data_IF_325264446303
#
_entry.id   IF_325264446303
#
_cell.length_a   1.000
_cell.length_b   1.000
_cell.length_c   1.000
_cell.angle_alpha   90.00
_cell.angle_beta   90.00
_cell.angle_gamma   90.00
#
_symmetry.space_group_name_H-M   'P 1'
#
loop_
_entity.id
_entity.type
_entity.pdbx_description
1 polymer ?
#
# COMPACT_ATOMS: atom_id res chain seq x y z
N UNK A 1 24.34 6.17 -16.65
CA UNK A 1 25.21 6.97 -15.74
C UNK A 1 24.43 8.07 -16.41
N UNK A 2 24.03 9.16 -15.95
CA UNK A 2 23.40 10.28 -16.60
C UNK A 2 24.76 11.67 -16.68
N UNK A 3 25.89 11.71 -16.57
CA UNK A 3 26.64 12.51 -16.92
C UNK A 3 26.98 13.85 -15.90
N UNK A 4 25.93 13.59 -15.03
CA UNK A 4 26.13 14.71 -13.66
C UNK A 4 26.30 14.04 -12.68
N UNK A 5 26.78 14.82 -11.31
CA UNK A 5 27.13 14.24 -10.13
C UNK A 5 26.05 15.28 -9.36
N UNK A 6 26.22 15.00 -7.89
CA UNK A 6 25.97 15.57 -6.63
C UNK A 6 26.66 15.99 -5.78
N UNK A 7 26.86 16.92 -5.09
CA UNK A 7 27.56 17.28 -4.19
C UNK A 7 26.90 17.09 -2.91
N UNK A 8 28.17 16.03 -2.13
CA UNK A 8 27.32 15.42 -1.03
C UNK A 8 27.58 16.55 0.14
N UNK A 9 26.36 17.15 0.56
CA UNK A 9 26.96 18.45 1.48
C UNK A 9 27.27 18.08 3.10
N UNK A 10 27.53 17.21 3.48
CA UNK A 10 28.52 16.47 4.49
C UNK A 10 29.83 16.37 4.60
N UNK A 11 30.50 16.33 3.41
CA UNK A 11 32.21 16.23 2.69
C UNK A 11 32.91 16.73 2.02
N UNK A 12 31.36 17.41 0.92
CA UNK A 12 32.23 18.26 -0.12
C UNK A 12 32.51 17.14 -1.33
N UNK A 13 32.66 15.98 -1.35
CA UNK A 13 32.62 14.96 -2.23
C UNK A 13 31.28 14.69 -3.61
N UNK A 14 32.11 14.81 -4.56
CA UNK A 14 31.07 14.83 -5.98
C UNK A 14 30.21 13.14 -5.94
N UNK A 15 29.11 12.99 -6.17
CA UNK A 15 28.70 11.66 -6.16
C UNK A 15 28.60 11.04 -7.42
N UNK A 16 28.59 10.59 -8.33
CA UNK A 16 27.76 10.30 -9.87
C UNK A 16 26.66 10.17 -9.37
N UNK A 17 25.51 10.98 -10.43
CA UNK A 17 23.91 10.63 -10.54
C UNK A 17 23.80 9.43 -12.01
N UNK A 18 22.90 8.38 -11.28
CA UNK A 18 22.97 7.33 -12.46
C UNK A 18 21.34 6.92 -12.02
N UNK A 19 20.67 6.22 -12.94
CA UNK A 19 19.45 6.06 -13.04
C UNK A 19 19.20 4.56 -12.87
N UNK A 20 18.52 3.93 -12.46
CA UNK A 20 18.37 2.47 -12.30
C UNK A 20 16.97 1.99 -11.65
N UNK A 21 16.45 0.79 -12.42
CA UNK A 21 15.08 0.26 -12.60
C UNK A 21 14.45 -0.01 -10.88
N UNK A 22 15.98 -0.70 -10.33
CA UNK A 22 15.30 -0.80 -9.13
C UNK A 22 15.29 0.01 -8.12
N UNK A 23 16.07 1.10 -8.32
CA UNK A 23 15.39 2.63 -7.85
C UNK A 23 13.82 2.82 -7.85
N UNK A 24 12.76 2.95 -6.57
CA UNK A 24 11.16 3.29 -6.40
C UNK A 24 11.15 4.46 -6.75
N UNK A 25 10.31 4.94 -7.53
CA UNK A 25 10.41 6.59 -7.75
C UNK A 25 8.92 6.93 -6.54
N UNK A 26 8.67 5.82 -6.52
CA UNK A 26 7.69 6.17 -5.05
C UNK A 26 7.84 5.98 -3.78
N UNK A 27 9.56 5.86 -3.87
CA UNK A 27 10.23 6.10 -1.92
C UNK A 27 10.73 6.89 -2.14
N UNK A 28 10.02 7.76 -0.84
CA UNK A 28 10.81 9.08 -0.62
C UNK A 28 10.61 10.12 -1.71
N UNK A 29 11.74 10.36 -2.02
CA UNK A 29 11.56 11.53 -3.47
C UNK A 29 12.15 11.19 -5.03
N UNK A 30 12.36 9.57 -5.00
CA UNK A 30 12.33 8.77 -5.96
C UNK A 30 13.74 9.06 -5.66
N UNK A 31 14.77 9.64 -5.12
CA UNK A 31 15.98 9.74 -5.25
C UNK A 31 16.75 9.38 -4.19
N UNK A 32 17.64 8.32 -3.95
CA UNK A 32 18.13 7.42 -2.77
C UNK A 32 20.02 7.96 -2.96
N UNK A 33 20.38 7.82 -1.58
CA UNK A 33 21.95 7.82 -1.39
C UNK A 33 22.31 6.25 -1.69
N UNK A 34 23.11 5.84 -3.03
CA UNK A 34 23.29 4.53 -2.57
C UNK A 34 24.69 3.86 -1.88
N UNK A 35 24.39 3.01 -1.07
CA UNK A 35 25.82 2.77 0.25
C UNK A 35 26.20 1.20 -0.12
N UNK A 36 26.79 1.26 -1.56
CA UNK A 36 27.12 -0.16 -1.88
C UNK A 36 27.96 -1.10 -0.90
N UNK A 37 28.68 -0.54 0.25
CA UNK A 37 29.50 -1.26 0.91
C UNK A 37 28.47 -2.17 1.86
N UNK A 38 27.05 -1.94 1.98
CA UNK A 38 26.02 -2.18 3.30
C UNK A 38 24.51 -2.26 2.36
N UNK A 39 24.96 -2.98 0.82
CA UNK A 39 23.47 -3.03 0.31
C UNK A 39 23.78 -3.83 -0.40
N UNK A 40 23.37 -5.50 -1.15
CA UNK A 40 23.90 -6.20 -1.73
C UNK A 40 23.01 -5.60 -3.04
N UNK A 41 22.63 -5.02 -3.21
CA UNK A 41 22.13 -4.57 -4.58
C UNK A 41 23.26 -3.16 -5.45
N UNK A 42 23.11 -2.17 -4.56
CA UNK A 42 24.17 -1.05 -4.51
C UNK A 42 25.34 -1.48 -4.64
N UNK A 43 25.77 -2.78 -4.07
CA UNK A 43 27.25 -3.28 -4.37
C UNK A 43 27.29 -3.99 -5.65
N UNK A 44 26.29 -4.99 -6.02
CA UNK A 44 25.91 -5.63 -7.25
C UNK A 44 26.08 -4.71 -8.31
N UNK A 45 25.25 -3.64 -8.50
CA UNK A 45 25.65 -2.41 -9.26
C UNK A 45 27.21 -1.92 -8.99
N UNK A 46 27.63 -1.32 -7.76
CA UNK A 46 28.74 -0.72 -7.78
C UNK A 46 29.99 -1.32 -8.55
N UNK A 47 30.14 -2.64 -7.99
CA UNK A 47 30.91 -3.96 -8.90
C UNK A 47 30.83 -3.71 -10.84
N UNK A 48 29.47 -3.79 -10.86
CA UNK A 48 29.07 -4.06 -12.58
C UNK A 48 29.41 -2.69 -13.39
N UNK A 49 29.33 -1.12 -12.66
CA UNK A 49 30.25 -0.36 -13.69
C UNK A 49 31.05 0.22 -12.86
N UNK A 50 32.04 -0.47 -12.09
CA UNK A 50 33.55 0.10 -11.50
C UNK A 50 33.06 1.02 -10.29
N UNK A 51 32.04 1.49 -9.82
CA UNK A 51 32.14 2.13 -8.94
C UNK A 51 33.09 1.98 -7.63
N UNK A 52 33.40 3.36 -6.93
CA UNK A 52 34.19 2.86 -5.71
C UNK A 52 33.55 3.09 -4.55
N UNK A 53 33.56 1.59 -3.33
CA UNK A 53 32.83 0.65 -2.86
C UNK A 53 33.63 1.21 -1.38
N UNK A 54 32.96 2.20 -0.59
CA UNK A 54 33.59 2.59 0.53
C UNK A 54 33.18 1.96 2.06
N UNK A 55 33.70 0.82 2.87
CA UNK A 55 33.44 0.83 3.76
C UNK A 55 33.02 2.28 5.03
N UNK A 56 32.28 1.90 5.54
CA UNK A 56 31.31 2.91 6.26
C UNK A 56 31.22 2.57 7.83
N UNK A 57 30.79 0.77 8.19
CA UNK A 57 31.09 0.17 8.93
C UNK A 57 31.81 -1.11 9.04
N UNK A 58 32.37 -0.96 10.51
CA UNK A 58 33.54 -1.78 10.69
C UNK A 58 32.30 -3.69 10.76
N UNK A 59 32.96 -4.06 10.13
CA UNK A 59 32.81 -5.81 9.94
C UNK A 59 32.94 -6.32 8.45
N UNK A 60 33.14 -7.84 7.88
CA UNK A 60 32.66 -7.91 7.14
C UNK A 60 33.82 -7.88 6.11
N UNK A 61 34.02 -8.49 4.89
CA UNK A 61 34.69 -7.86 3.94
C UNK A 61 34.35 -7.83 2.12
N UNK A 62 33.83 -6.44 2.27
CA UNK A 62 33.75 -6.12 1.33
C UNK A 62 34.27 -6.46 -0.01
N UNK A 63 35.58 -6.87 0.01
CA UNK A 63 36.09 -6.96 -1.15
C UNK A 63 35.44 -8.62 -2.25
N UNK A 64 34.62 -9.38 -0.65
CA UNK A 64 33.86 -10.28 -1.48
C UNK A 64 32.12 -10.43 -1.22
N UNK A 65 31.76 -9.21 -0.46
CA UNK A 65 30.26 -8.96 -0.76
C UNK A 65 29.86 -8.16 0.35
N UNK A 66 28.94 -7.46 -0.01
CA UNK A 66 28.17 -6.49 1.29
C UNK A 66 28.27 -7.05 2.61
N UNK A 67 28.55 -5.80 3.37
CA UNK A 67 28.32 -6.01 4.95
C UNK A 67 27.20 -5.51 4.94
N UNK A 68 26.04 -6.20 5.06
CA UNK A 68 24.42 -6.01 6.01
C UNK A 68 24.16 -5.42 7.16
N UNK A 69 25.05 -6.72 7.84
CA UNK A 69 24.91 -6.48 9.64
C UNK A 69 24.90 -4.59 10.18
N UNK A 70 24.55 -4.97 10.94
CA UNK A 70 25.14 -3.50 12.29
C UNK A 70 26.68 -3.48 12.64
N UNK A 71 27.61 -2.35 12.69
CA UNK A 71 28.18 -2.12 13.14
C UNK A 71 28.83 -0.84 13.45
N UNK A 72 29.93 -0.64 13.82
CA UNK A 72 30.42 0.61 14.27
C UNK A 72 31.07 1.59 13.02
N UNK A 73 30.95 2.96 12.95
CA UNK A 73 30.69 3.22 11.77
C UNK A 73 32.48 3.74 11.92
N UNK A 74 32.94 3.88 10.72
CA UNK A 74 34.66 3.92 10.30
C UNK A 74 34.52 5.14 8.62
N UNK A 75 35.31 5.58 8.48
CA UNK A 75 35.63 6.46 7.20
C UNK A 75 34.20 7.12 7.24
N UNK A 76 33.96 7.70 7.74
CA UNK A 76 32.42 8.75 8.02
C UNK A 76 32.70 10.26 8.81
N UNK A 77 33.80 10.25 9.02
CA UNK A 77 34.41 11.94 9.68
C UNK A 77 33.88 11.48 10.83
N UNK A 78 33.06 12.37 11.99
CA UNK A 78 32.27 12.95 12.56
C UNK A 78 31.55 11.75 13.53
N UNK A 79 31.43 10.93 12.51
CA UNK A 79 30.67 9.91 12.92
C UNK A 79 31.22 8.39 13.43
N UNK A 80 32.58 8.41 13.23
CA UNK A 80 33.57 7.27 13.50
C UNK A 80 33.55 6.90 15.01
N UNK A 81 33.36 6.05 15.17
CA UNK A 81 33.26 5.17 16.77
C UNK A 81 32.03 5.25 16.89
N UNK A 82 30.92 5.61 16.78
CA UNK A 82 29.45 5.61 16.71
C UNK A 82 28.85 4.29 16.35
N UNK A 83 27.80 3.86 17.70
CA UNK A 83 26.52 2.95 17.16
C UNK A 83 25.56 3.42 15.77
N UNK A 84 24.88 2.48 15.28
CA UNK A 84 23.88 3.05 14.68
C UNK A 84 22.74 3.65 15.05
N UNK A 85 22.58 3.85 15.97
CA UNK A 85 21.20 5.09 16.66
C UNK A 85 22.01 6.77 17.10
N UNK A 86 23.24 6.19 16.95
CA UNK A 86 23.88 7.42 17.64
C UNK A 86 24.53 8.53 16.80
N UNK A 87 24.58 7.62 15.88
CA UNK A 87 25.32 8.09 13.94
C UNK A 87 24.02 8.80 13.44
N UNK A 88 22.86 7.87 13.66
CA UNK A 88 21.74 9.19 12.53
C UNK A 88 20.96 10.25 13.65
N UNK A 89 21.48 10.17 14.67
CA UNK A 89 20.64 11.19 15.52
C UNK A 89 21.88 12.46 15.62
N UNK A 90 23.10 12.08 15.42
CA UNK A 90 24.05 13.19 15.37
C UNK A 90 24.36 13.84 13.81
N UNK A 91 23.47 13.01 13.03
CA UNK A 91 23.40 12.93 11.64
C UNK A 91 22.35 14.11 11.47
N UNK A 92 21.72 13.85 11.89
CA UNK A 92 20.02 14.57 11.85
C UNK A 92 20.45 15.78 12.13
N UNK A 93 21.00 16.17 13.89
CA UNK A 93 21.57 17.16 14.61
C UNK A 93 22.42 18.17 13.21
N UNK A 94 23.41 17.49 12.84
CA UNK A 94 24.55 18.48 12.41
C UNK A 94 23.20 18.91 10.46
N UNK A 95 22.23 18.24 10.16
CA UNK A 95 21.56 18.60 9.07
C UNK A 95 20.51 19.50 9.28
N UNK A 96 20.39 19.57 10.10
CA UNK A 96 18.96 20.86 10.67
C UNK A 96 20.05 22.19 11.32
N UNK A 97 21.37 21.68 12.49
CA UNK A 97 21.65 23.53 12.41
C UNK A 97 22.45 23.85 11.20
N UNK A 98 22.54 23.07 9.93
CA UNK A 98 23.71 23.67 9.01
C UNK A 98 22.25 24.00 8.18
N UNK A 99 21.13 24.12 8.01
CA UNK A 99 20.06 24.45 7.54
C UNK A 99 19.98 23.46 5.99
N UNK A 100 20.76 22.11 5.75
CA UNK A 100 20.66 21.76 4.84
C UNK A 100 19.32 20.03 4.72
N UNK A 101 18.91 20.08 6.07
CA UNK A 101 18.29 18.74 6.21
C UNK A 101 17.42 19.10 7.11
N UNK A 102 16.51 17.87 6.82
CA UNK A 102 15.66 18.25 8.50
C UNK A 102 15.38 16.28 8.67
N UNK A 103 14.97 15.80 10.09
CA UNK A 103 14.39 14.77 9.96
C UNK A 103 13.11 14.66 9.91
N UNK A 104 12.33 13.52 8.90
CA UNK A 104 11.49 13.04 8.46
C UNK A 104 10.99 11.56 8.89
N UNK A 105 9.93 11.19 9.53
CA UNK A 105 9.38 9.91 9.95
C UNK A 105 8.69 9.49 8.10
N UNK A 106 9.08 8.71 8.09
CA UNK A 106 8.07 7.68 7.20
C UNK A 106 8.28 6.17 7.30
N UNK A 107 6.71 5.89 7.31
CA UNK A 107 6.29 4.82 7.64
C UNK A 107 6.40 3.85 6.45
N UNK A 108 6.94 2.48 6.52
CA UNK A 108 6.90 1.67 6.04
C UNK A 108 5.60 0.88 5.86
N UNK A 109 4.45 1.86 4.75
CA UNK A 109 3.05 1.58 4.77
C UNK A 109 3.35 1.91 3.34
N UNK A 110 2.55 0.83 2.75
CA UNK A 110 1.98 1.09 1.08
C UNK A 110 0.53 1.53 1.49
N UNK A 111 0.13 2.52 0.62
CA UNK A 111 -1.60 3.04 0.60
C UNK A 111 -1.74 1.47 -0.11
N UNK A 112 -3.25 1.57 0.77
CA UNK A 112 -4.26 0.81 0.38
C UNK A 112 -4.76 0.74 -0.87
N UNK A 113 -4.39 0.79 -1.92
CA UNK A 113 -5.47 1.07 -2.92
C UNK A 113 -6.70 0.27 -3.12
N UNK A 114 -7.85 0.86 -3.20
CA UNK A 114 -9.08 -0.07 -2.85
C UNK A 114 -9.55 -0.23 -4.42
N UNK A 115 -9.08 0.60 -5.35
CA UNK A 115 -9.94 0.02 -6.86
C UNK A 115 -8.93 -0.76 -7.34
N UNK A 116 -9.80 -1.52 -8.64
CA UNK A 116 -9.33 -2.78 -9.25
C UNK A 116 -9.10 -2.37 -10.41
N UNK A 117 -8.81 -2.41 -11.75
CA UNK A 117 -8.80 -2.50 -12.82
C UNK A 117 -9.72 -4.04 -13.18
N UNK A 118 -10.43 -4.27 -12.87
CA UNK A 118 -11.27 -5.50 -13.35
C UNK A 118 -13.10 -5.40 -13.48
N UNK A 119 -13.78 -6.56 -14.17
CA UNK A 119 -15.02 -6.25 -14.43
C UNK A 119 -15.85 -7.21 -13.20
N UNK A 120 -15.17 -7.66 -12.46
CA UNK A 120 -15.92 -8.46 -11.83
C UNK A 120 -15.55 -7.72 -10.34
N UNK A 121 -16.30 -6.95 -9.54
CA UNK A 121 -16.24 -6.52 -8.41
C UNK A 121 -17.69 -5.98 -8.61
N UNK A 122 -17.80 -4.96 -7.01
CA UNK A 122 -19.03 -4.17 -6.91
C UNK A 122 -18.06 -2.54 -7.46
N UNK A 123 -19.01 -2.32 -8.55
CA UNK A 123 -18.73 -0.82 -8.94
C UNK A 123 -18.86 0.35 -7.69
N UNK A 124 -17.86 1.15 -8.17
CA UNK A 124 -17.83 2.58 -7.27
C UNK A 124 -18.67 3.35 -7.74
N UNK A 125 -19.60 4.10 -6.88
CA UNK A 125 -20.71 4.53 -7.33
C UNK A 125 -20.30 6.49 -7.25
N UNK A 126 -19.41 6.98 -8.32
CA UNK A 126 -18.97 7.96 -8.32
C UNK A 126 -18.97 8.37 -10.15
N UNK A 127 -18.83 9.58 -9.93
CA UNK A 127 -18.81 10.11 -11.04
C UNK A 127 -17.70 11.49 -11.39
N UNK A 128 -16.86 11.36 -12.01
CA UNK A 128 -15.60 11.98 -12.31
C UNK A 128 -15.99 13.50 -12.99
N UNK A 129 -16.35 14.66 -12.79
CA UNK A 129 -16.65 15.78 -13.41
C UNK A 129 -15.02 16.52 -13.61
N UNK A 130 -15.46 17.71 -14.90
CA UNK A 130 -13.45 18.33 -14.88
C UNK A 130 -13.11 19.05 -13.25
N UNK A 131 -14.33 19.36 -12.57
CA UNK A 131 -14.47 20.54 -11.50
C UNK A 131 -14.38 19.85 -10.36
N UNK A 132 -14.96 18.62 -9.98
CA UNK A 132 -14.94 18.08 -8.75
C UNK A 132 -15.22 16.51 -9.11
N UNK A 133 -15.70 15.64 -8.33
CA UNK A 133 -16.14 14.39 -8.00
C UNK A 133 -17.60 13.98 -7.66
N UNK A 134 -18.52 13.52 -7.83
CA UNK A 134 -19.65 13.84 -7.14
C UNK A 134 -20.35 12.07 -7.00
N UNK A 135 -20.35 11.74 -5.88
CA UNK A 135 -21.19 10.01 -5.65
C UNK A 135 -22.45 10.14 -6.00
N UNK A 136 -22.82 9.12 -6.30
CA UNK A 136 -24.64 8.80 -6.91
C UNK A 136 -25.22 8.94 -5.95
N UNK A 137 -26.62 9.68 -5.89
CA UNK A 137 -27.78 9.65 -5.22
C UNK A 137 -28.10 8.12 -4.69
N UNK A 138 -28.79 8.24 -3.53
CA UNK A 138 -29.87 7.06 -3.25
C UNK A 138 -30.66 6.63 -4.35
N UNK A 139 -31.23 7.32 -5.29
CA UNK A 139 -32.55 6.85 -6.07
C UNK A 139 -31.79 6.55 -7.48
N UNK A 140 -30.42 6.77 -7.74
CA UNK A 140 -29.51 6.27 -8.54
C UNK A 140 -29.07 4.73 -7.80
N UNK A 141 -28.97 4.09 -7.34
CA UNK A 141 -28.53 2.96 -6.61
C UNK A 141 -29.37 1.65 -6.51
N UNK A 142 -29.21 0.45 -7.01
CA UNK A 142 -27.71 -0.50 -7.16
C UNK A 142 -27.46 0.43 -8.68
N UNK A 143 -26.28 0.77 -8.60
CA UNK A 143 -25.12 1.02 -9.85
C UNK A 143 -24.63 -0.26 -10.54
N UNK A 144 -25.75 -0.90 -11.73
CA UNK A 144 -25.38 -2.33 -12.47
C UNK A 144 -24.71 -1.97 -13.59
N UNK A 145 -23.14 -3.07 -13.64
CA UNK A 145 -22.80 -3.22 -14.17
C UNK A 145 -22.86 -3.68 -15.90
N UNK A 146 -22.46 -2.98 -16.69
CA UNK A 146 -23.11 -3.15 -18.14
C UNK A 146 -22.03 -4.22 -18.42
N UNK A 147 -23.30 -5.31 -19.65
CA UNK A 147 -22.36 -6.14 -20.47
C UNK A 147 -21.67 -5.36 -21.57
N UNK A 148 -20.26 -6.36 -21.49
CA UNK A 148 -19.54 -6.02 -22.60
C UNK A 148 -19.37 -6.99 -23.26
N UNK A 149 -18.31 -6.93 -24.02
CA UNK A 149 -18.14 -7.51 -25.66
C UNK A 149 -16.93 -8.82 -25.18
N UNK A 150 -15.77 -8.10 -24.76
CA UNK A 150 -14.23 -8.00 -24.43
C UNK A 150 -14.30 -7.87 -22.38
N UNK A 151 -14.23 -8.39 -21.62
CA UNK A 151 -14.24 -8.54 -20.22
C UNK A 151 -12.36 -8.34 -20.15
N UNK A 152 -11.31 -8.75 -21.01
CA UNK A 152 -9.79 -8.30 -20.59
C UNK A 152 -9.39 -7.04 -20.31
N UNK A 153 -8.67 -7.08 -19.29
CA UNK A 153 -7.73 -5.87 -18.98
C UNK A 153 -7.25 -5.30 -20.86
N UNK A 154 -6.98 -3.66 -20.86
CA UNK A 154 -6.65 -3.51 -21.92
C UNK A 154 -5.09 -3.29 -21.67
N UNK A 155 -3.98 -3.58 -22.52
CA UNK A 155 -3.28 -3.19 -22.84
C UNK A 155 -2.24 -2.58 -22.04
N UNK A 156 -3.28 -1.01 -22.04
CA UNK A 156 -2.72 0.07 -21.39
C UNK A 156 -2.75 0.27 -19.55
N UNK A 157 -3.20 -1.22 -19.42
CA UNK A 157 -3.48 -1.00 -17.94
C UNK A 157 -5.03 -0.41 -17.49
N UNK A 158 -5.84 -0.05 -18.19
CA UNK A 158 -7.03 0.73 -18.02
C UNK A 158 -8.14 -0.75 -17.77
N UNK A 159 -9.07 0.07 -17.00
CA UNK A 159 -10.41 -1.03 -16.26
C UNK A 159 -11.30 -1.68 -17.66
N UNK A 160 -11.75 -2.84 -17.90
CA UNK A 160 -12.83 -3.03 -18.93
C UNK A 160 -13.73 -2.24 -18.75
N UNK A 161 -14.38 -1.89 -17.82
CA UNK A 161 -15.38 -0.79 -17.92
C UNK A 161 -15.11 0.00 -18.75
N UNK A 162 -13.86 0.78 -19.00
CA UNK A 162 -13.71 1.87 -20.17
C UNK A 162 -14.11 1.33 -21.68
N UNK A 163 -14.89 -0.02 -21.82
CA UNK A 163 -15.13 -0.42 -23.06
C UNK A 163 -16.25 -0.26 -23.17
N UNK A 164 -17.33 0.62 -22.64
CA UNK A 164 -18.79 0.36 -22.38
C UNK A 164 -18.67 2.12 -22.37
N UNK A 165 -19.04 2.80 -23.46
CA UNK A 165 -18.61 4.43 -23.18
C UNK A 165 -19.85 4.58 -22.93
N UNK A 166 -21.36 4.08 -23.64
CA UNK A 166 -22.44 4.56 -23.42
C UNK A 166 -22.77 4.53 -21.49
N UNK A 167 -22.16 3.27 -20.82
CA UNK A 167 -22.16 3.66 -19.75
C UNK A 167 -21.44 4.27 -18.63
N UNK A 168 -20.21 4.78 -19.60
CA UNK A 168 -19.06 5.50 -18.68
C UNK A 168 -19.60 7.19 -18.17
N UNK A 169 -19.96 7.30 -20.67
CA UNK A 169 -20.14 8.80 -20.04
C UNK A 169 -21.47 9.21 -19.72
N UNK A 170 -21.37 10.42 -18.61
CA UNK A 170 -22.60 10.91 -18.32
C UNK A 170 -23.49 11.91 -18.52
N UNK A 171 -24.21 12.47 -18.68
CA UNK A 171 -24.83 13.83 -18.48
C UNK A 171 -25.22 13.97 -17.38
N UNK A 172 -24.91 14.84 -16.43
CA UNK A 172 -25.85 15.25 -15.03
C UNK A 172 -26.21 16.68 -14.80
N UNK A 173 -27.15 17.50 -14.80
CA UNK A 173 -27.44 18.72 -14.59
C UNK A 173 -26.91 19.53 -15.74
N UNK A 174 -27.27 18.95 -16.78
CA UNK A 174 -26.02 19.90 -17.97
C UNK A 174 -24.63 19.80 -18.19
N UNK A 175 -23.63 19.04 -16.51
CA UNK A 175 -22.21 19.10 -16.88
C UNK A 175 -22.16 17.27 -17.60
N UNK A 176 -21.18 17.21 -18.33
CA UNK A 176 -20.40 16.13 -19.00
C UNK A 176 -19.27 15.66 -18.11
N UNK A 177 -19.99 14.66 -17.49
CA UNK A 177 -18.32 13.41 -16.32
C UNK A 177 -18.34 12.06 -16.96
N UNK A 178 -17.77 11.06 -16.29
CA UNK A 178 -17.57 9.94 -16.73
C UNK A 178 -17.65 9.07 -14.84
N UNK A 179 -18.54 8.10 -15.40
CA UNK A 179 -18.55 7.25 -14.32
C UNK A 179 -16.91 6.34 -14.13
N UNK A 180 -16.72 6.26 -12.61
CA UNK A 180 -15.72 5.40 -12.26
C UNK A 180 -15.67 4.22 -13.07
N UNK A 181 -14.16 3.99 -12.73
CA UNK A 181 -14.28 2.24 -14.55
C UNK A 181 -13.30 1.40 -13.58
N UNK A 182 -13.02 1.63 -12.51
CA UNK A 182 -12.68 0.91 -11.72
C UNK A 182 -13.65 -0.08 -10.66
N UNK A 183 -13.19 -1.03 -10.16
CA UNK A 183 -14.53 -1.77 -9.30
C UNK A 183 -13.73 -1.95 -7.53
N UNK A 184 -14.55 -2.20 -6.88
CA UNK A 184 -14.34 -2.67 -5.52
C UNK A 184 -13.27 -3.53 -5.81
N UNK A 185 -12.87 -4.15 -4.60
CA UNK A 185 -11.43 -5.72 -4.61
C UNK A 185 -12.59 -6.69 -4.20
N UNK A 186 -12.71 -7.82 -4.76
CA UNK A 186 -13.11 -9.07 -4.68
C UNK A 186 -13.80 -9.40 -3.27
N UNK A 187 -12.88 -9.02 -2.00
CA UNK A 187 -13.24 -8.50 -0.44
C UNK A 187 -14.03 -7.52 0.17
N UNK A 188 -14.18 -6.65 -1.33
CA UNK A 188 -15.04 -5.55 -0.01
C UNK A 188 -16.43 -5.85 -0.08
N UNK A 189 -17.26 -6.72 -0.84
CA UNK A 189 -18.91 -6.79 -0.46
C UNK A 189 -18.84 -7.97 0.41
N UNK A 190 -17.92 -9.01 0.13
CA UNK A 190 -17.79 -10.01 0.97
C UNK A 190 -17.53 -10.17 2.28
N UNK A 191 -16.90 -8.53 2.84
CA UNK A 191 -15.95 -8.72 3.94
C UNK A 191 -17.48 -8.03 5.00
N UNK A 192 -18.26 -7.92 4.85
CA UNK A 192 -19.63 -7.13 5.93
C UNK A 192 -20.75 -8.74 5.37
N UNK A 193 -20.33 -10.07 5.32
CA UNK A 193 -21.43 -11.11 4.95
C UNK A 193 -22.05 -11.09 6.03
N UNK A 194 -21.27 -11.78 7.20
CA UNK A 194 -21.92 -11.73 9.00
C UNK A 194 -22.71 -10.78 9.60
N UNK A 195 -22.94 -9.52 8.87
CA UNK A 195 -23.70 -8.31 9.22
C UNK A 195 -25.41 -8.80 8.84
N UNK A 196 -25.26 -9.54 7.18
CA UNK A 196 -26.10 -9.40 6.66
C UNK A 196 -26.84 -10.47 7.22
N UNK A 197 -26.44 -11.51 7.58
CA UNK A 197 -26.85 -12.57 7.71
C UNK A 197 -27.72 -12.52 9.20
N UNK A 198 -27.52 -11.50 9.73
CA UNK A 198 -28.16 -11.37 11.09
C UNK A 198 -29.73 -10.95 10.79
N UNK A 199 -29.98 -10.63 9.61
CA UNK A 199 -31.25 -10.08 9.48
C UNK A 199 -31.31 -9.74 7.30
N UNK A 200 -31.31 -11.09 6.96
CA UNK A 200 -31.04 -11.23 5.66
C UNK A 200 -32.11 -10.81 4.43
N UNK A 201 -33.45 -11.02 5.47
CA UNK A 201 -34.68 -10.39 4.85
C UNK A 201 -35.01 -8.97 4.80
N UNK A 202 -34.40 -8.11 5.07
CA UNK A 202 -34.61 -6.58 5.59
C UNK A 202 -34.34 -6.21 4.29
N UNK A 203 -35.19 -5.35 3.70
CA UNK A 203 -35.34 -4.05 2.57
C UNK A 203 -35.04 -2.98 3.14
N UNK A 204 -34.80 -2.18 4.31
CA UNK A 204 -34.89 -1.44 4.26
C UNK A 204 -33.54 -0.95 4.92
N UNK A 205 -32.51 -1.84 5.58
CA UNK A 205 -31.47 -1.37 6.32
C UNK A 205 -30.70 -2.67 5.96
N UNK A 206 -29.28 -2.70 6.07
CA UNK A 206 -28.26 -3.17 6.37
C UNK A 206 -28.36 -4.80 7.33
N UNK A 207 -29.35 -4.15 8.64
CA UNK A 207 -29.84 -5.24 9.56
C UNK A 207 -30.71 -4.47 10.27
N UNK A 208 -31.49 -4.90 11.14
CA UNK A 208 -31.99 -4.54 12.62
C UNK A 208 -31.23 -3.99 13.11
N UNK A 209 -30.93 -2.65 13.85
CA UNK A 209 -30.65 -2.30 15.12
C UNK A 209 -30.71 -3.57 16.26
N UNK A 210 -31.39 -3.78 16.62
CA UNK A 210 -31.98 -4.67 18.10
C UNK A 210 -31.10 -5.77 17.64
N UNK A 211 -31.61 -6.72 16.57
CA UNK A 211 -30.93 -8.07 15.88
C UNK A 211 -29.11 -8.02 16.01
N UNK A 212 -28.61 -6.35 15.51
CA UNK A 212 -27.30 -6.34 15.51
C UNK A 212 -26.40 -6.40 16.95
N UNK A 213 -27.30 -5.55 17.78
CA UNK A 213 -27.35 -5.15 18.97
C UNK A 213 -27.35 -6.65 19.93
N UNK A 214 -27.85 -7.79 20.13
CA UNK A 214 -27.79 -8.78 20.39
C UNK A 214 -26.96 -9.81 20.14
N UNK A 215 -26.76 -9.95 18.53
CA UNK A 215 -25.53 -10.77 18.02
C UNK A 215 -24.62 -10.44 17.28
N UNK A 216 -23.92 -9.47 17.60
CA UNK A 216 -22.70 -8.64 17.56
C UNK A 216 -21.82 -8.48 18.45
N UNK A 217 -20.78 -8.37 18.67
CA UNK A 217 -19.55 -9.16 17.48
C UNK A 217 -19.78 -10.85 17.96
N UNK A 218 -19.64 -11.52 16.42
CA UNK A 218 -19.19 -12.42 16.48
C UNK A 218 -18.54 -13.48 17.45
N UNK A 219 -18.71 -14.06 17.90
CA UNK A 219 -18.13 -15.06 19.10
C UNK A 219 -17.04 -15.39 19.12
N UNK A 220 -16.98 -16.50 17.27
CA UNK A 220 -16.08 -17.41 17.15
C UNK A 220 -15.94 -17.52 15.79
N UNK A 221 -14.96 -16.44 15.02
CA UNK A 221 -14.27 -16.67 13.76
C UNK A 221 -13.46 -17.38 13.47
N UNK A 222 -13.61 -18.33 12.04
CA UNK A 222 -12.92 -19.42 12.28
C UNK A 222 -12.08 -19.26 10.51
N UNK A 223 -10.52 -18.90 10.43
CA UNK A 223 -10.33 -18.76 8.80
C UNK A 223 -8.67 -18.95 9.04
N UNK A 224 -8.07 -18.81 8.21
CA UNK A 224 -6.68 -19.50 7.93
C UNK A 224 -6.22 -17.93 8.07
N UNK A 225 -4.82 -17.96 8.13
CA UNK A 225 -3.77 -16.52 8.64
C UNK A 225 -3.76 -15.97 7.06
N UNK A 226 -3.85 -16.21 6.13
CA UNK A 226 -3.90 -15.75 4.56
C UNK A 226 -5.18 -14.40 4.85
N UNK A 227 -6.04 -14.95 5.58
CA UNK A 227 -7.37 -13.53 5.57
C UNK A 227 -6.59 -12.73 5.50
N UNK A 228 -5.86 -12.59 6.43
CA UNK A 228 -5.49 -11.65 7.65
C UNK A 228 -4.98 -9.96 7.28
N UNK A 229 -4.53 -10.03 5.51
CA UNK A 229 -4.50 -8.84 4.68
C UNK A 229 -5.39 -8.93 3.70
N UNK A 230 -6.34 -9.85 3.38
CA UNK A 230 -7.75 -9.88 2.83
C UNK A 230 -9.09 -9.14 3.49
N UNK A 231 -9.67 -10.68 3.47
CA UNK A 231 -11.11 -10.62 4.18
C UNK A 231 -11.15 -10.33 5.86
N UNK A 232 -10.15 -10.30 6.49
CA UNK A 232 -10.53 -9.69 7.97
C UNK A 232 -9.88 -8.20 7.98
N UNK A 233 -9.08 -7.91 7.14
CA UNK A 233 -8.93 -6.46 6.95
C UNK A 233 -9.87 -5.68 6.84
N UNK A 234 -10.48 -5.87 5.71
CA UNK A 234 -11.66 -5.22 4.71
C UNK A 234 -13.02 -5.30 6.05
N UNK A 235 -13.30 -6.18 6.96
CA UNK A 235 -14.04 -6.94 7.73
C UNK A 235 -14.19 -5.74 9.03
N UNK A 236 -12.72 -5.55 9.56
CA UNK A 236 -12.48 -4.67 10.45
C UNK A 236 -12.49 -2.80 9.75
N UNK A 237 -12.56 -2.51 8.81
CA UNK A 237 -12.37 -1.61 7.94
C UNK A 237 -14.15 -1.29 8.17
N UNK A 238 -14.78 -2.06 7.24
CA UNK A 238 -16.18 -2.03 6.95
C UNK A 238 -16.76 -1.26 8.76
N UNK A 239 -16.49 -2.76 9.79
CA UNK A 239 -17.09 -2.64 10.70
C UNK A 239 -16.55 -1.36 11.68
N UNK A 240 -15.68 -0.98 11.83
CA UNK A 240 -15.65 0.42 12.25
C UNK A 240 -16.11 1.89 11.39
N UNK A 241 -16.07 1.16 10.41
CA UNK A 241 -16.40 3.26 9.30
C UNK A 241 -18.59 3.04 9.59
N UNK A 242 -19.16 1.49 9.49
CA UNK A 242 -20.07 1.57 10.12
C UNK A 242 -20.75 1.96 11.71
N UNK A 243 -19.57 1.75 12.59
CA UNK A 243 -19.59 1.92 13.89
C UNK A 243 -19.55 3.30 14.06
N UNK A 244 -18.66 3.94 12.98
CA UNK A 244 -18.43 5.55 13.35
C UNK A 244 -19.75 6.37 12.48
N UNK A 245 -20.67 5.63 12.06
CA UNK A 245 -21.91 5.96 11.15
C UNK A 245 -23.19 5.44 12.10
N UNK A 246 -23.17 5.11 13.32
CA UNK A 246 -24.33 4.38 14.34
C UNK A 246 -24.85 3.14 13.73
N UNK A 247 -24.09 2.56 12.77
CA UNK A 247 -25.28 1.36 11.80
C UNK A 247 -24.72 0.13 12.57
N UNK A 248 -23.68 -0.13 13.16
CA UNK A 248 -23.48 -1.51 13.86
C UNK A 248 -23.01 -0.67 15.45
N UNK A 249 -23.46 -1.90 16.19
CA UNK A 249 -23.01 -1.53 18.01
C UNK A 249 -21.59 -1.98 18.35
N UNK A 250 -20.41 -1.81 17.50
CA UNK A 250 -19.11 -2.81 17.67
C UNK A 250 -18.21 -2.29 16.76
N UNK A 251 -17.16 -1.81 17.33
CA UNK A 251 -15.80 -1.54 16.56
C UNK A 251 -14.85 -3.04 15.70
N UNK A 252 -15.44 -3.83 16.71
CA UNK A 252 -14.30 -5.03 16.35
C UNK A 252 -15.48 -6.22 15.70
N UNK A 253 -15.55 -6.46 14.72
CA UNK A 253 -16.36 -7.60 14.26
C UNK A 253 -16.44 -8.86 14.99
N UNK A 254 -15.13 -9.59 15.60
CA UNK A 254 -14.94 -10.87 15.96
C UNK A 254 -14.18 -10.65 17.30
N UNK A 255 -15.24 -11.54 18.53
CA UNK A 255 -14.80 -11.65 20.04
C UNK A 255 -13.58 -12.66 19.75
N UNK A 256 -13.22 -13.58 18.99
CA UNK A 256 -12.08 -14.70 19.13
C UNK A 256 -12.03 -15.53 17.80
N UNK A 257 -10.64 -15.08 16.99
CA UNK A 257 -10.50 -15.62 15.88
C UNK A 257 -9.32 -16.85 16.13
N UNK A 258 -9.68 -17.45 15.28
CA UNK A 258 -8.88 -19.03 15.42
C UNK A 258 -8.34 -19.51 14.05
N UNK A 259 -7.51 -19.33 14.06
CA UNK A 259 -6.71 -19.71 12.82
C UNK A 259 -6.30 -21.75 12.85
N UNK A 260 -7.18 -22.18 11.62
CA UNK A 260 -7.09 -24.01 12.30
C UNK A 260 -5.76 -24.33 11.29
N UNK A 261 -4.59 -23.24 10.80
CA UNK A 261 -3.58 -23.76 9.99
C UNK A 261 -3.58 -23.95 8.48
N UNK A 262 -2.66 -23.78 7.96
CA UNK A 262 -2.57 -24.39 6.41
C UNK A 262 -2.39 -25.88 6.27
N UNK A 263 -3.00 -26.32 5.18
CA UNK A 263 -2.40 -27.76 4.84
C UNK A 263 -1.19 -27.42 3.95
N UNK A 264 -0.84 -28.55 4.22
CA UNK A 264 0.73 -28.70 4.01
C UNK A 264 0.52 -29.88 2.89
N UNK A 265 1.39 -29.86 1.46
CA UNK A 265 1.49 -30.91 0.59
C UNK A 265 3.14 -31.91 1.08
N UNK A 266 3.44 -32.44 0.02
CA UNK A 266 4.51 -33.34 0.50
C UNK A 266 5.65 -32.15 0.53
N UNK A 267 6.77 -32.76 1.35
CA UNK A 267 7.82 -31.75 1.48
C UNK A 267 7.34 -30.72 2.64
N UNK A 268 6.50 -30.05 3.14
CA UNK A 268 5.90 -29.19 3.66
C UNK A 268 5.40 -27.93 3.49
N UNK A 269 5.61 -28.04 1.62
CA UNK A 269 5.02 -27.04 0.82
C UNK A 269 3.52 -26.75 0.79
N UNK A 270 3.08 -25.46 1.09
CA UNK A 270 1.86 -24.87 0.82
C UNK A 270 1.05 -25.42 -0.34
N UNK A 271 0.23 -25.89 -0.41
CA UNK A 271 -0.95 -26.73 -1.37
C UNK A 271 -1.66 -25.23 -1.72
#
# INVERSE_FOLDING_TARGET
>A
FTGAYAVNPVNGKLIPIWISDYVLASYGTGAIMAVPAHDSRDYAFAKKFNLEIIPVLEGGNIEVEAFEEDGIHINSGFLNGLGKQEAIDKMIEFLEENKIGKKKISYRLREWIFARQRYWGEPIPVIHFDDHDEVLADDELPLVLPVLDDYKPKKSGSAPLENASDWVNVCKNGKTGRRETNTMPGSAGSSWYFLRYIDPNNDECLADKKLLEHWMPVDLYVGGPEHAVGHLLYSRFWTNYLYDNDVVPVKEPFHKLFHQGMILGENNEKM
#
